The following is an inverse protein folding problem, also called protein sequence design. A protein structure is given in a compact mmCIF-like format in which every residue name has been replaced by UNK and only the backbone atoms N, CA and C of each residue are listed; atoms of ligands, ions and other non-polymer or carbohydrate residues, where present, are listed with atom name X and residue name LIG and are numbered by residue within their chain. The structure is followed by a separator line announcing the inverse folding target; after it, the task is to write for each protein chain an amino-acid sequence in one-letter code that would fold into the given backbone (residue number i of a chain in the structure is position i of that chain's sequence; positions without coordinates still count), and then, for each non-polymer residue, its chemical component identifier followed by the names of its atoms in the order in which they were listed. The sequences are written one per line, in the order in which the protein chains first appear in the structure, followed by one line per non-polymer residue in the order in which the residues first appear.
data_IF_544819373325
#
_entry.id   IF_544819373325
#
_cell.length_a   1.000
_cell.length_b   1.000
_cell.length_c   1.000
_cell.angle_alpha   90.00
_cell.angle_beta   90.00
_cell.angle_gamma   90.00
#
_symmetry.space_group_name_H-M   'P 1'
#
loop_
_entity.id
_entity.type
_entity.pdbx_description
1 polymer ?
#
# COMPACT_ATOMS: atom_id res chain seq x y z
N UNK A 1 19.92 13.29 -3.71
CA UNK A 1 19.68 13.41 -1.96
C UNK A 1 19.72 13.86 -1.15
N UNK A 2 19.20 14.37 -0.44
CA UNK A 2 19.51 15.06 1.28
C UNK A 2 20.48 14.21 2.16
N UNK A 3 21.72 14.29 2.68
CA UNK A 3 22.83 13.92 3.72
C UNK A 3 21.84 13.09 4.52
N UNK A 4 21.00 13.71 5.19
CA UNK A 4 19.92 13.24 6.67
C UNK A 4 19.63 11.62 5.80
N UNK A 5 19.35 12.11 4.53
CA UNK A 5 18.44 10.47 4.13
C UNK A 5 19.23 9.33 3.76
N UNK A 6 20.63 9.91 2.95
CA UNK A 6 21.43 9.25 2.71
C UNK A 6 21.54 8.45 3.56
N UNK A 7 22.57 8.66 4.99
CA UNK A 7 22.76 7.97 6.55
C UNK A 7 21.50 7.41 6.65
N UNK A 8 20.35 7.95 7.18
CA UNK A 8 19.12 7.04 6.85
C UNK A 8 19.32 5.82 6.02
N UNK A 9 18.91 5.88 5.44
CA UNK A 9 18.87 4.45 3.89
C UNK A 9 20.41 3.50 4.57
N UNK A 10 21.47 4.13 4.28
CA UNK A 10 22.57 3.44 4.73
C UNK A 10 22.34 3.07 5.98
N UNK A 11 21.66 3.42 7.10
CA UNK A 11 21.60 2.59 8.41
C UNK A 11 20.69 1.14 8.30
N UNK A 12 19.71 1.42 7.32
CA UNK A 12 18.25 0.28 6.77
C UNK A 12 19.17 -0.60 6.47
N UNK A 13 20.09 -0.81 5.29
CA UNK A 13 20.29 -1.28 4.18
C UNK A 13 22.04 -2.29 4.80
N UNK A 14 22.35 -1.32 5.78
CA UNK A 14 23.38 -1.93 6.16
C UNK A 14 24.13 -3.05 7.74
N UNK A 15 23.87 -4.07 7.20
CA UNK A 15 23.71 -5.05 8.67
C UNK A 15 24.54 -4.48 10.13
N UNK A 16 23.96 -4.36 10.87
CA UNK A 16 25.06 -3.79 12.19
C UNK A 16 26.29 -4.68 12.34
N UNK A 17 25.61 -5.47 12.94
CA UNK A 17 26.59 -6.98 13.31
C UNK A 17 27.33 -7.58 12.57
N UNK A 18 27.48 -6.88 11.33
CA UNK A 18 28.95 -7.36 10.65
C UNK A 18 30.09 -6.77 10.89
N UNK A 19 31.41 -7.27 11.22
CA UNK A 19 32.32 -6.59 11.17
C UNK A 19 33.02 -5.33 9.94
N UNK A 20 32.31 -5.95 8.84
CA UNK A 20 32.62 -5.75 7.22
C UNK A 20 32.29 -4.98 6.56
N UNK A 21 30.78 -4.43 7.25
CA UNK A 21 30.31 -3.04 6.84
C UNK A 21 31.08 -1.90 7.30
N UNK A 22 30.56 -1.23 6.35
CA UNK A 22 31.13 0.19 6.01
C UNK A 22 29.77 0.85 7.20
N UNK A 23 29.79 0.89 8.28
CA UNK A 23 28.09 1.62 9.14
C UNK A 23 28.23 3.73 8.77
N UNK A 24 27.69 3.66 8.35
CA UNK A 24 27.41 5.04 8.51
C UNK A 24 27.83 6.16 9.53
N UNK A 25 28.85 7.15 9.17
CA UNK A 25 29.25 7.87 10.36
C UNK A 25 28.14 9.21 10.99
N UNK A 26 27.52 8.99 12.04
CA UNK A 26 26.41 10.11 12.28
C UNK A 26 27.10 10.70 13.13
N UNK A 27 26.49 11.91 12.98
CA UNK A 27 26.83 12.94 13.84
C UNK A 27 25.79 13.04 15.10
N UNK A 28 26.62 13.72 16.24
CA UNK A 28 25.78 13.72 17.36
C UNK A 28 24.32 14.63 16.88
N UNK A 29 24.34 15.74 16.24
CA UNK A 29 23.26 16.42 15.79
C UNK A 29 22.17 15.93 15.27
N UNK A 30 22.71 14.93 14.38
CA UNK A 30 22.01 14.34 13.65
C UNK A 30 20.64 13.39 14.16
N UNK A 31 20.99 12.53 15.27
CA UNK A 31 20.35 11.61 15.94
C UNK A 31 18.42 11.81 16.12
N UNK A 32 18.43 13.35 16.37
CA UNK A 32 16.86 13.74 16.93
C UNK A 32 15.99 13.46 15.32
N UNK A 33 16.86 13.87 14.08
CA UNK A 33 16.56 14.23 13.29
C UNK A 33 15.80 12.34 12.32
N UNK A 34 16.99 11.40 12.57
CA UNK A 34 17.27 10.00 12.43
C UNK A 34 15.96 9.05 13.12
N UNK A 35 16.04 9.61 14.03
CA UNK A 35 14.78 8.94 15.44
C UNK A 35 13.54 9.29 14.65
N UNK A 36 13.42 10.48 14.79
CA UNK A 36 12.03 11.37 14.00
C UNK A 36 12.06 10.64 12.56
N UNK A 37 12.71 10.57 11.37
CA UNK A 37 12.87 9.85 10.31
C UNK A 37 12.11 7.90 10.64
N UNK A 38 12.90 7.87 10.88
CA UNK A 38 12.75 6.05 11.24
C UNK A 38 11.58 5.82 12.11
N UNK A 39 11.26 6.67 13.10
CA UNK A 39 9.84 6.54 13.77
C UNK A 39 8.54 7.05 12.50
N UNK A 40 9.01 7.73 11.72
CA UNK A 40 7.46 8.70 11.08
C UNK A 40 7.48 7.22 9.72
N UNK A 41 8.61 6.38 9.51
CA UNK A 41 8.49 5.51 8.35
C UNK A 41 8.69 4.02 8.89
N UNK A 42 8.71 3.79 10.03
CA UNK A 42 8.17 2.80 10.99
C UNK A 42 9.20 1.81 10.77
N UNK A 43 10.74 2.09 10.70
CA UNK A 43 11.79 1.17 10.44
C UNK A 43 12.60 1.39 12.15
N UNK A 44 12.08 1.97 13.15
CA UNK A 44 12.49 1.85 14.62
C UNK A 44 13.34 0.54 14.48
N UNK A 45 13.20 -1.12 14.47
CA UNK A 45 13.16 -2.08 14.92
C UNK A 45 14.99 -2.03 13.80
N UNK A 46 14.98 -1.75 12.91
CA UNK A 46 16.25 -1.72 11.60
C UNK A 46 17.38 -0.70 12.24
N UNK A 47 17.09 0.35 12.90
CA UNK A 47 18.25 1.52 13.18
C UNK A 47 18.59 1.08 15.17
N UNK A 48 17.70 0.25 15.35
CA UNK A 48 17.94 0.22 17.14
C UNK A 48 19.38 0.27 17.45
N UNK A 49 20.46 -0.62 16.85
CA UNK A 49 21.76 -0.90 16.89
C UNK A 49 22.55 0.47 17.05
N UNK A 50 21.94 1.69 16.22
CA UNK A 50 22.49 2.41 16.05
C UNK A 50 22.97 3.50 17.14
N UNK A 51 21.78 3.39 17.84
CA UNK A 51 21.03 4.07 18.96
C UNK A 51 21.67 3.49 20.06
N UNK A 52 22.38 2.76 20.67
CA UNK A 52 22.96 2.08 21.72
C UNK A 52 23.64 2.90 22.39
N UNK A 53 24.04 4.08 22.44
CA UNK A 53 24.61 4.75 23.11
C UNK A 53 24.41 6.13 23.23
N UNK A 54 23.33 6.53 22.70
CA UNK A 54 22.21 7.40 22.87
C UNK A 54 21.01 8.01 23.53
N UNK A 55 21.00 9.06 23.96
CA UNK A 55 19.25 9.06 24.45
C UNK A 55 18.38 8.80 24.49
N UNK A 56 18.05 8.81 23.05
CA UNK A 56 16.97 8.05 22.18
C UNK A 56 16.52 6.83 22.41
N UNK A 57 17.76 5.52 22.90
CA UNK A 57 17.86 4.07 22.64
C UNK A 57 16.77 3.76 23.41
N UNK A 58 16.60 4.04 25.06
CA UNK A 58 14.93 3.21 25.48
C UNK A 58 13.45 3.83 24.85
N UNK A 59 13.40 5.04 24.60
CA UNK A 59 12.27 5.16 23.85
C UNK A 59 12.02 4.20 22.43
N UNK A 60 13.11 3.91 21.76
CA UNK A 60 13.47 3.13 20.45
C UNK A 60 13.01 1.68 20.67
N UNK A 61 14.11 1.31 21.85
CA UNK A 61 13.60 -0.40 22.54
C UNK A 61 12.49 -0.19 22.71
N UNK A 62 11.33 0.71 23.30
CA UNK A 62 10.28 0.32 24.00
C UNK A 62 9.45 0.26 22.20
N UNK A 63 9.27 1.56 21.63
CA UNK A 63 8.69 1.01 20.23
C UNK A 63 8.71 0.17 19.46
N UNK A 64 10.02 -0.15 19.37
CA UNK A 64 10.46 -1.65 18.71
C UNK A 64 9.82 -2.79 19.89
N UNK A 65 9.91 -3.13 20.68
CA UNK A 65 9.23 -3.76 21.28
C UNK A 65 7.54 -3.94 21.06
N UNK A 66 7.02 -2.71 21.12
CA UNK A 66 5.52 -2.73 21.11
C UNK A 66 5.55 -3.31 19.21
N UNK A 67 5.56 -2.67 18.53
CA UNK A 67 5.93 -3.57 16.88
C UNK A 67 6.05 -5.09 16.93
N UNK A 68 6.83 -5.47 17.60
CA UNK A 68 6.94 -7.33 17.52
C UNK A 68 5.48 -7.72 18.26
N UNK A 69 5.53 -7.04 19.35
CA UNK A 69 4.32 -7.18 20.06
C UNK A 69 2.84 -7.37 19.21
N UNK A 70 2.74 -6.26 18.88
CA UNK A 70 1.92 -6.05 17.63
C UNK A 70 1.98 -7.28 16.01
N UNK A 71 3.05 -7.75 15.93
CA UNK A 71 3.07 -8.69 14.93
C UNK A 71 2.34 -9.77 15.37
N UNK A 72 2.86 -10.40 16.52
CA UNK A 72 1.95 -11.85 17.19
C UNK A 72 0.11 -11.49 17.55
N UNK A 73 -0.04 -10.58 17.66
CA UNK A 73 -1.70 -9.64 17.85
C UNK A 73 -2.16 -9.79 16.79
N UNK A 74 -1.33 -9.55 15.51
CA UNK A 74 -1.89 -9.25 14.01
C UNK A 74 -1.93 -10.72 13.72
N UNK A 75 -1.24 -11.57 14.01
CA UNK A 75 -0.67 -13.30 13.55
C UNK A 75 -2.22 -14.06 13.85
N UNK A 76 -2.01 -13.82 15.33
CA UNK A 76 -3.00 -14.25 15.81
C UNK A 76 -4.67 -13.88 15.90
N UNK A 77 -4.87 -12.52 15.47
CA UNK A 77 -6.20 -12.39 14.84
C UNK A 77 -6.75 -12.72 13.20
N UNK A 78 -5.37 -12.86 12.33
CA UNK A 78 -5.34 -13.65 11.20
C UNK A 78 -5.89 -14.84 11.13
N UNK A 79 -5.27 -15.54 11.93
CA UNK A 79 -5.32 -16.82 12.40
C UNK A 79 -6.88 -17.17 12.39
N UNK A 80 -7.21 -16.48 13.72
CA UNK A 80 -8.82 -16.53 14.34
C UNK A 80 -9.73 -16.35 13.15
N UNK A 81 -9.32 -15.03 12.14
CA UNK A 81 -10.23 -14.70 11.21
C UNK A 81 -10.39 -16.14 9.76
N UNK A 82 -9.07 -16.19 9.73
CA UNK A 82 -9.01 -17.16 8.63
C UNK A 82 -9.41 -18.64 8.36
N UNK A 83 -9.12 -19.06 9.86
CA UNK A 83 -9.75 -20.59 10.42
C UNK A 83 -11.42 -19.76 10.14
N UNK A 84 -11.99 -19.21 10.72
CA UNK A 84 -13.47 -19.44 10.69
C UNK A 84 -13.93 -19.28 9.14
N UNK A 85 -13.78 -18.82 8.31
CA UNK A 85 -14.03 -18.62 7.32
C UNK A 85 -13.67 -19.72 5.94
N UNK A 86 -12.53 -20.44 6.65
CA UNK A 86 -12.15 -21.82 6.29
C UNK A 86 -13.34 -22.70 6.74
N UNK A 87 -13.81 -22.57 8.03
CA UNK A 87 -14.58 -23.68 8.93
C UNK A 87 -16.06 -23.94 8.22
N UNK A 88 -16.39 -22.38 7.29
CA UNK A 88 -17.21 -22.17 6.35
C UNK A 88 -17.14 -22.80 5.03
N UNK A 89 -15.94 -22.91 4.80
CA UNK A 89 -15.62 -23.83 3.27
C UNK A 89 -15.36 -22.39 2.38
N UNK A 90 -15.01 -21.31 3.13
CA UNK A 90 -14.91 -20.40 2.14
C UNK A 90 -12.83 -19.62 1.85
N UNK A 91 -12.74 -20.11 1.03
CA UNK A 91 -11.13 -19.63 0.23
C UNK A 91 -10.80 -18.12 0.18
N UNK A 92 -10.27 -17.64 1.14
CA UNK A 92 -9.45 -16.41 0.59
C UNK A 92 -7.88 -16.31 1.07
N UNK A 93 -7.43 -15.38 0.46
CA UNK A 93 -6.33 -14.67 0.24
C UNK A 93 -5.83 -13.97 1.42
N UNK A 94 -4.53 -13.85 1.92
CA UNK A 94 -4.22 -13.39 3.02
C UNK A 94 -3.20 -12.77 1.96
N UNK A 95 -3.53 -10.98 2.01
CA UNK A 95 -2.83 -9.88 2.00
C UNK A 95 -1.85 -9.39 2.33
N UNK A 96 -0.96 -8.75 2.12
CA UNK A 96 0.01 -8.10 2.83
C UNK A 96 0.72 -8.16 4.42
N UNK A 97 0.38 -8.09 4.94
CA UNK A 97 0.46 -8.10 6.82
C UNK A 97 1.45 -8.80 6.84
N UNK A 98 1.11 -10.16 7.88
CA UNK A 98 1.69 -11.21 8.20
C UNK A 98 2.82 -12.09 6.72
N UNK A 99 1.97 -12.08 5.92
CA UNK A 99 2.33 -12.93 4.38
C UNK A 99 3.61 -12.27 3.81
N UNK A 100 3.64 -10.71 3.73
CA UNK A 100 5.18 -10.29 3.18
C UNK A 100 5.95 -9.72 4.27
N UNK A 101 5.22 -10.08 5.74
CA UNK A 101 6.16 -9.85 7.02
C UNK A 101 6.96 -11.28 6.77
N UNK A 102 6.45 -12.06 6.04
CA UNK A 102 7.34 -13.48 6.00
C UNK A 102 8.55 -13.24 5.39
N UNK A 103 8.86 -12.81 4.75
CA UNK A 103 9.95 -11.90 3.59
C UNK A 103 10.92 -11.29 4.43
N UNK A 104 11.02 -10.76 5.37
CA UNK A 104 11.63 -9.58 6.33
C UNK A 104 12.77 -10.65 6.84
N UNK A 105 13.90 -10.03 6.75
CA UNK A 105 14.79 -10.79 7.55
C UNK A 105 14.42 -11.25 8.85
N UNK A 106 13.79 -9.71 9.52
CA UNK A 106 13.30 -10.47 10.91
C UNK A 106 11.19 -9.76 11.17
N UNK A 107 10.88 -10.80 10.51
CA UNK A 107 9.21 -10.80 10.35
C UNK A 107 8.96 -9.68 11.50
N UNK A 108 8.83 -9.86 12.19
CA UNK A 108 8.43 -8.43 13.39
C UNK A 108 8.77 -7.23 13.28
N UNK A 109 9.97 -7.33 12.36
CA UNK A 109 10.41 -5.48 11.88
C UNK A 109 9.35 -5.14 11.05
N UNK A 110 8.39 -5.89 10.51
CA UNK A 110 7.39 -5.01 9.39
C UNK A 110 6.28 -4.74 10.38
N UNK A 111 6.09 -3.64 10.41
CA UNK A 111 4.84 -2.74 10.78
C UNK A 111 3.64 -3.50 10.22
N UNK A 112 2.94 -4.39 11.23
CA UNK A 112 1.56 -4.40 11.09
C UNK A 112 0.24 -3.61 11.16
N UNK A 113 -0.89 -3.49 10.28
CA UNK A 113 -2.08 -2.46 11.16
C UNK A 113 -3.48 -3.18 11.02
N UNK A 114 -3.73 -3.48 9.87
CA UNK A 114 -4.84 -4.14 9.67
C UNK A 114 -4.63 -5.56 8.96
N UNK A 115 -5.74 -6.73 9.10
CA UNK A 115 -5.67 -7.33 7.84
C UNK A 115 -6.46 -7.47 6.62
N UNK A 116 -5.64 -7.76 5.35
CA UNK A 116 -6.65 -7.83 4.44
C UNK A 116 -6.44 -9.24 4.04
N UNK A 117 -7.79 -9.50 3.52
CA UNK A 117 -8.34 -10.83 2.93
C UNK A 117 -9.06 -10.79 1.89
N UNK A 118 -8.52 -11.45 0.36
CA UNK A 118 -9.05 -11.10 -0.71
C UNK A 118 -10.33 -12.63 -0.72
N UNK A 119 -11.72 -12.16 -1.73
CA UNK A 119 -12.35 -12.99 -2.05
C UNK A 119 -12.68 -12.72 -3.30
N UNK A 120 -12.34 -13.85 -4.23
CA UNK A 120 -12.72 -13.49 -5.65
C UNK A 120 -14.28 -14.08 -6.26
N UNK A 121 -14.11 -15.11 -5.30
CA UNK A 121 -15.41 -15.59 -5.59
C UNK A 121 -16.92 -14.53 -4.93
N UNK A 122 -18.00 -13.82 -5.64
CA UNK A 122 -18.86 -13.00 -5.47
C UNK A 122 -19.69 -13.62 -3.93
N UNK A 123 -20.29 -14.69 -4.38
CA UNK A 123 -21.10 -15.45 -3.37
C UNK A 123 -20.41 -15.79 -2.32
N UNK A 124 -18.91 -16.49 -2.26
CA UNK A 124 -18.39 -16.58 -1.30
C UNK A 124 -18.14 -15.22 0.07
N UNK A 125 -17.69 -14.45 -0.94
CA UNK A 125 -17.73 -12.58 -0.62
C UNK A 125 -18.94 -12.76 0.48
N UNK A 126 -20.15 -12.81 -0.51
CA UNK A 126 -21.77 -12.49 0.50
C UNK A 126 -21.46 -13.49 2.05
N UNK A 127 -21.67 -14.26 1.71
CA UNK A 127 -21.36 -15.86 2.44
C UNK A 127 -20.37 -15.02 4.03
N UNK A 128 -19.15 -14.87 3.46
CA UNK A 128 -18.29 -14.32 4.14
C UNK A 128 -19.05 -12.81 5.13
N UNK A 129 -19.47 -12.17 4.07
CA UNK A 129 -20.12 -10.93 5.49
C UNK A 129 -21.09 -11.02 5.96
N UNK A 130 -21.72 -12.48 6.20
CA UNK A 130 -22.85 -13.13 7.04
C UNK A 130 -22.03 -13.57 8.13
N UNK A 131 -20.95 -14.38 7.74
CA UNK A 131 -20.39 -15.35 8.49
C UNK A 131 -19.59 -14.16 9.86
N UNK A 132 -18.85 -13.03 9.27
CA UNK A 132 -18.39 -12.10 10.01
C UNK A 132 -19.52 -11.66 11.10
N UNK A 133 -20.26 -10.81 10.14
CA UNK A 133 -20.87 -10.55 11.49
C UNK A 133 -21.99 -11.38 12.45
N UNK A 134 -22.18 -12.55 12.32
CA UNK A 134 -22.88 -13.12 13.02
C UNK A 134 -21.65 -13.77 14.04
N UNK A 135 -20.05 -13.41 13.69
CA UNK A 135 -19.25 -13.48 14.78
C UNK A 135 -18.61 -12.37 15.48
N UNK A 136 -19.67 -11.19 15.32
CA UNK A 136 -19.28 -10.44 16.32
C UNK A 136 -18.06 -9.20 15.79
N UNK A 137 -18.15 -9.73 14.09
CA UNK A 137 -17.33 -8.38 13.39
C UNK A 137 -18.45 -7.15 13.13
N UNK A 138 -18.13 -6.21 13.52
CA UNK A 138 -19.08 -4.87 13.26
C UNK A 138 -18.74 -3.61 12.23
N UNK A 139 -19.70 -3.44 11.39
CA UNK A 139 -19.45 -2.73 10.17
C UNK A 139 -18.25 -1.66 10.47
N UNK A 140 -17.62 -1.11 10.00
CA UNK A 140 -16.66 -0.02 10.14
C UNK A 140 -16.91 1.01 9.14
N UNK A 141 -17.32 2.49 9.04
CA UNK A 141 -17.77 3.55 8.14
C UNK A 141 -16.73 4.12 7.52
N UNK A 142 -16.20 3.51 6.18
CA UNK A 142 -15.30 3.48 5.21
C UNK A 142 -15.45 3.27 3.89
N UNK A 143 -15.52 4.73 2.59
CA UNK A 143 -15.50 5.15 1.73
C UNK A 143 -14.69 4.59 0.71
N UNK A 144 -14.89 3.02 0.29
CA UNK A 144 -14.24 2.03 -0.12
C UNK A 144 -14.90 1.40 -1.43
N UNK A 145 -14.45 1.55 -2.45
CA UNK A 145 -15.17 0.65 -4.21
C UNK A 145 -13.92 -0.53 -4.26
N UNK A 146 -13.21 -1.24 -2.98
CA UNK A 146 -13.07 -2.62 -3.46
C UNK A 146 -12.59 -3.48 -2.12
N UNK A 147 -13.15 -2.72 -0.79
CA UNK A 147 -13.32 -3.74 0.09
C UNK A 147 -14.64 -3.09 1.03
N UNK A 148 -15.17 -4.04 2.28
CA UNK A 148 -16.10 -4.01 3.55
C UNK A 148 -14.75 -4.03 3.85
N UNK A 149 -14.86 -2.71 5.15
CA UNK A 149 -13.68 -2.96 6.71
C UNK A 149 -14.87 -3.11 7.98
N UNK A 150 -14.07 -3.94 8.46
CA UNK A 150 -14.86 -4.28 9.93
C UNK A 150 -14.18 -3.98 10.94
N UNK A 151 -14.39 -3.84 11.81
CA UNK A 151 -13.72 -4.10 13.51
C UNK A 151 -14.12 -5.37 14.38
N UNK A 152 -13.18 -5.86 14.94
CA UNK A 152 -13.44 -7.03 15.43
C UNK A 152 -12.82 -6.52 17.32
N UNK A 153 -13.20 -6.95 17.82
CA UNK A 153 -12.66 -6.75 19.60
C UNK A 153 -12.72 -7.67 19.95
N UNK A 154 -11.21 -8.56 20.78
CA UNK A 154 -11.59 -9.69 21.20
C UNK A 154 -11.88 -9.29 22.91
N UNK A 155 -12.96 -9.88 23.44
CA UNK A 155 -13.52 -9.21 24.59
C UNK A 155 -12.86 -9.75 25.62
N UNK A 156 -11.75 -10.56 25.55
CA UNK A 156 -10.77 -10.91 26.89
C UNK A 156 -9.82 -9.66 26.87
N UNK A 157 -10.02 -9.02 26.14
CA UNK A 157 -8.32 -8.20 26.24
C UNK A 157 -8.74 -6.39 26.09
N UNK A 158 -10.20 -6.27 25.21
CA UNK A 158 -10.66 -5.51 24.81
C UNK A 158 -10.06 -4.32 23.68
N UNK A 159 -9.04 -5.36 22.99
CA UNK A 159 -8.35 -4.94 21.88
C UNK A 159 -9.04 -4.95 20.68
N UNK A 160 -9.29 -4.00 20.09
CA UNK A 160 -10.33 -3.93 18.58
C UNK A 160 -8.70 -4.14 17.44
N UNK A 161 -9.41 -4.46 16.14
CA UNK A 161 -8.18 -5.07 15.19
C UNK A 161 -9.07 -4.73 13.98
N UNK A 162 -8.88 -4.10 12.84
CA UNK A 162 -9.05 -3.94 11.72
C UNK A 162 -8.93 -4.82 10.42
N UNK A 163 -10.36 -5.82 9.98
CA UNK A 163 -10.21 -6.30 8.35
C UNK A 163 -10.67 -5.62 7.65
N UNK A 164 -10.09 -5.63 6.40
CA UNK A 164 -10.02 -4.69 5.05
C UNK A 164 -10.54 -6.61 4.45
N UNK A 165 -11.72 -6.80 4.15
CA UNK A 165 -12.32 -7.43 3.25
C UNK A 165 -12.85 -7.34 1.37
N UNK A 166 -11.97 -7.66 0.73
CA UNK A 166 -11.87 -7.06 -0.38
C UNK A 166 -12.57 -8.30 -1.25
N UNK A 167 -13.46 -7.39 -2.63
CA UNK A 167 -14.12 -8.29 -3.58
C UNK A 167 -13.11 -7.70 -4.74
N UNK A 168 -12.55 -6.96 -4.90
CA UNK A 168 -11.52 -6.75 -5.58
C UNK A 168 -9.97 -6.33 -5.46
N UNK A 169 -8.77 -5.96 -5.88
CA UNK A 169 -7.74 -6.27 -5.00
C UNK A 169 -7.32 -4.53 -5.00
N UNK A 170 -7.78 -3.49 -5.68
CA UNK A 170 -7.58 -2.58 -6.04
C UNK A 170 -8.65 -1.75 -6.37
N UNK A 171 -8.67 -0.45 -6.26
CA UNK A 171 -9.52 0.27 -6.57
C UNK A 171 -10.07 0.51 -7.87
N UNK A 172 -10.96 1.24 -8.74
CA UNK A 172 -11.08 1.64 -10.06
C UNK A 172 -10.16 2.78 -10.52
N UNK A 173 -9.69 2.27 -11.38
CA UNK A 173 -8.79 3.74 -12.28
C UNK A 173 -9.99 4.11 -13.73
N UNK A 174 -9.51 5.41 -14.11
CA UNK A 174 -10.05 5.99 -15.30
C UNK A 174 -9.85 5.35 -16.47
N UNK A 175 -8.72 4.39 -16.50
CA UNK A 175 -8.18 3.52 -17.45
C UNK A 175 -8.63 2.11 -17.44
N UNK A 176 -9.54 1.96 -18.44
CA UNK A 176 -11.07 1.08 -18.73
C UNK A 176 -10.05 -0.45 -19.01
N UNK A 177 -8.57 -0.22 -19.36
CA UNK A 177 -7.89 -1.74 -19.78
C UNK A 177 -7.45 -2.12 -18.69
N UNK A 178 -6.65 -1.42 -17.73
CA UNK A 178 -5.92 -1.43 -16.63
C UNK A 178 -7.37 -2.60 -15.91
N UNK A 179 -8.53 -1.64 -15.61
CA UNK A 179 -9.41 -2.60 -15.00
C UNK A 179 -9.66 -3.99 -15.17
N UNK A 180 -10.02 -3.82 -16.52
CA UNK A 180 -10.40 -4.96 -16.91
C UNK A 180 -9.03 -6.31 -17.05
N UNK A 181 -7.98 -5.94 -17.20
CA UNK A 181 -6.65 -7.09 -17.09
C UNK A 181 -6.55 -7.14 -15.50
N UNK A 182 -6.81 -6.62 -14.68
CA UNK A 182 -7.02 -6.79 -12.98
C UNK A 182 -7.85 -7.70 -12.83
N UNK A 183 -9.31 -7.39 -13.35
CA UNK A 183 -10.21 -8.30 -13.16
C UNK A 183 -9.77 -9.67 -13.52
N UNK A 184 -9.55 -9.73 -14.73
CA UNK A 184 -9.01 -10.77 -15.51
C UNK A 184 -8.00 -11.81 -14.78
N UNK A 185 -6.70 -11.15 -14.55
CA UNK A 185 -5.71 -11.55 -13.51
C UNK A 185 -6.12 -12.66 -12.45
N UNK A 186 -7.19 -11.62 -11.63
CA UNK A 186 -7.34 -11.87 -9.97
C UNK A 186 -8.65 -12.51 -10.34
N UNK A 187 -9.68 -12.72 -11.62
CA UNK A 187 -11.09 -14.14 -11.07
C UNK A 187 -10.36 -15.09 -10.76
N UNK A 188 -11.47 -15.78 -10.27
CA UNK A 188 -11.88 -16.72 -9.79
C UNK A 188 -11.37 -17.97 -10.61
N UNK A 189 -11.41 -17.49 -11.65
CA UNK A 189 -10.92 -18.51 -12.92
C UNK A 189 -9.59 -18.52 -13.41
N UNK A 190 -8.74 -17.34 -12.61
CA UNK A 190 -7.59 -17.55 -12.98
C UNK A 190 -6.91 -17.55 -12.06
N UNK A 191 -6.80 -16.71 -11.02
CA UNK A 191 -6.05 -16.92 -9.70
C UNK A 191 -6.03 -17.99 -9.15
N UNK A 192 -5.01 -18.54 -9.04
CA UNK A 192 -4.66 -19.74 -8.30
C UNK A 192 -3.72 -19.86 -7.17
N UNK A 193 -4.57 -20.07 -5.62
CA UNK A 193 -3.46 -20.13 -4.71
C UNK A 193 -2.43 -20.94 -4.19
N UNK A 194 -1.20 -19.99 -4.53
CA UNK A 194 -0.12 -20.49 -3.45
C UNK A 194 -1.15 -20.48 -1.68
N UNK A 195 0.61 -21.67 -1.52
CA UNK A 195 0.10 -21.88 0.08
C UNK A 195 1.40 -21.50 0.75
N UNK A 196 0.97 -20.57 1.94
CA UNK A 196 2.58 -19.82 2.55
C UNK A 196 2.46 -20.47 4.05
N UNK A 197 3.22 -21.20 4.45
CA UNK A 197 3.34 -21.55 6.20
C UNK A 197 3.42 -20.35 6.77
N UNK A 198 3.33 -19.64 7.33
CA UNK A 198 3.79 -18.79 8.63
C UNK A 198 3.25 -18.97 10.10
N UNK A 199 4.15 -18.98 10.72
CA UNK A 199 4.10 -19.73 12.69
C UNK A 199 3.21 -20.83 12.84
N UNK A 200 3.55 -21.60 11.81
CA UNK A 200 2.27 -23.16 11.81
C UNK A 200 1.45 -23.20 11.35
N UNK A 201 1.00 -22.13 10.95
CA UNK A 201 -0.27 -22.07 10.24
C UNK A 201 -0.54 -21.59 8.54
N UNK A 202 -1.02 -22.35 7.88
CA UNK A 202 -1.59 -22.65 6.25
C UNK A 202 -1.87 -21.61 5.97
N UNK A 203 -1.44 -20.70 4.45
CA UNK A 203 -2.50 -20.16 3.91
C UNK A 203 -2.38 -19.57 2.70
N UNK A 204 -3.45 -19.26 2.00
CA UNK A 204 -3.91 -19.42 0.99
C UNK A 204 -3.46 -17.90 0.42
N UNK A 205 -2.49 -17.64 -0.41
CA UNK A 205 -1.91 -16.12 -0.92
C UNK A 205 -1.76 -16.27 -2.19
N UNK A 206 -1.56 -15.47 -2.84
CA UNK A 206 -0.84 -14.65 -4.83
C UNK A 206 0.07 -15.59 -4.14
N UNK A 207 0.06 -16.23 -6.01
CA UNK A 207 1.35 -16.60 -6.52
C UNK A 207 2.16 -15.36 -6.81
N UNK A 208 3.75 -16.14 -6.81
CA UNK A 208 4.84 -15.05 -6.90
C UNK A 208 4.63 -13.82 -7.65
N UNK A 209 3.75 -14.33 -9.00
CA UNK A 209 3.79 -13.14 -10.44
C UNK A 209 3.00 -12.57 -9.86
N UNK A 210 1.57 -12.67 -9.50
CA UNK A 210 0.72 -11.60 -9.22
C UNK A 210 0.58 -11.07 -8.30
N UNK A 211 1.09 -11.74 -7.05
CA UNK A 211 1.61 -10.87 -5.69
C UNK A 211 3.08 -9.94 -6.30
N UNK A 212 3.67 -9.63 -7.05
CA UNK A 212 4.22 -8.27 -7.18
C UNK A 212 3.39 -7.54 -8.28
N UNK A 213 2.72 -8.18 -8.95
CA UNK A 213 2.21 -7.04 -9.95
C UNK A 213 0.43 -6.47 -8.59
N UNK A 214 0.50 -7.15 -7.97
CA UNK A 214 -0.32 -6.74 -6.94
C UNK A 214 0.26 -5.59 -5.81
N UNK A 215 1.46 -5.48 -5.26
CA UNK A 215 2.03 -4.88 -5.10
C UNK A 215 2.98 -3.29 -5.59
N UNK A 216 2.67 -3.72 -7.10
CA UNK A 216 2.83 -2.09 -7.78
C UNK A 216 1.64 -1.98 -8.04
N UNK A 217 0.87 -2.38 -7.72
CA UNK A 217 -0.68 -1.16 -7.86
C UNK A 217 -1.33 -0.72 -6.18
N UNK A 218 -0.37 -1.53 -5.34
CA UNK A 218 -0.88 -0.88 -4.38
C UNK A 218 0.44 0.61 -3.74
N UNK A 219 1.25 0.28 -4.51
CA UNK A 219 2.47 1.37 -4.04
C UNK A 219 1.56 2.47 -5.07
N UNK A 220 1.33 1.94 -6.33
CA UNK A 220 0.24 3.36 -7.14
C UNK A 220 -0.61 3.86 -6.36
N UNK A 221 -1.69 3.04 -5.54
CA UNK A 221 -2.44 3.61 -4.95
C UNK A 221 -2.09 4.42 -3.87
N UNK A 222 -1.35 4.19 -3.24
CA UNK A 222 -0.96 4.88 -1.87
C UNK A 222 -0.23 6.19 -3.04
N UNK A 223 0.80 6.21 -3.77
CA UNK A 223 1.22 7.21 -4.36
C UNK A 223 0.25 8.09 -4.98
N UNK A 224 -0.35 7.85 -5.76
CA UNK A 224 -1.98 9.42 -6.13
C UNK A 224 -2.50 9.18 -4.49
N UNK A 225 -2.85 8.71 -3.97
CA UNK A 225 -3.94 9.29 -3.09
C UNK A 225 -3.88 9.75 -1.46
N UNK A 226 -2.31 9.29 -1.05
CA UNK A 226 -1.72 9.37 0.09
C UNK A 226 -0.57 9.75 0.15
N UNK A 227 0.64 9.53 -0.16
CA UNK A 227 1.63 9.21 -0.23
C UNK A 227 1.95 7.47 0.19
N UNK A 228 2.78 7.39 0.50
CA UNK A 228 3.94 5.85 1.13
C UNK A 228 4.80 6.12 1.28
N UNK A 229 5.38 5.08 2.76
CA UNK A 229 6.87 5.18 3.44
C UNK A 229 7.58 4.00 2.70
N UNK A 230 8.86 4.02 3.33
CA UNK A 230 9.77 3.40 2.50
C UNK A 230 9.17 2.05 2.42
N UNK A 231 8.74 1.52 3.91
CA UNK A 231 7.81 0.12 3.76
C UNK A 231 7.59 -0.61 2.90
N UNK A 232 6.82 0.16 2.00
CA UNK A 232 6.65 -0.42 0.72
C UNK A 232 7.44 -0.92 0.05
N UNK A 233 8.68 0.00 0.02
CA UNK A 233 9.67 -0.29 -0.83
C UNK A 233 10.37 -1.89 -0.42
N UNK A 234 10.48 -1.68 1.39
CA UNK A 234 11.04 -2.62 1.58
C UNK A 234 10.24 -4.12 1.38
N UNK A 235 9.21 -3.96 1.60
CA UNK A 235 8.19 -5.31 1.32
C UNK A 235 8.45 -5.90 -0.22
N UNK A 236 8.75 -4.95 -1.56
CA UNK A 236 8.95 -5.36 -2.48
C UNK A 236 10.33 -6.12 -2.65
N UNK A 237 10.88 -5.43 -2.35
CA UNK A 237 12.68 -6.18 -2.41
C UNK A 237 13.04 -7.65 -1.65
N UNK A 238 12.21 -7.29 -0.64
CA UNK A 238 12.58 -8.74 0.42
C UNK A 238 11.87 -10.07 -0.16
N UNK A 239 10.42 -9.43 -0.60
CA UNK A 239 9.33 -10.23 -1.47
C UNK A 239 10.54 -10.60 -2.91
N UNK A 240 10.81 -9.76 -3.68
CA UNK A 240 11.76 -10.31 -4.89
C UNK A 240 12.94 -10.65 -4.73
N UNK A 241 13.86 -10.92 -3.27
CA UNK A 241 14.82 -11.48 -3.08
C UNK A 241 14.69 -13.13 -3.11
N UNK A 242 13.69 -13.20 -2.43
CA UNK A 242 13.05 -14.71 -1.79
C UNK A 242 12.60 -15.23 -3.28
N UNK A 243 11.86 -14.72 -3.99
CA UNK A 243 11.05 -15.12 -5.08
C UNK A 243 10.62 -14.86 -6.16
N UNK A 244 12.13 -14.26 -6.84
CA UNK A 244 12.23 -13.73 -8.13
C UNK A 244 12.35 -15.01 -9.09
N UNK A 245 12.83 -16.25 -8.82
CA UNK A 245 12.84 -17.34 -9.76
C UNK A 245 11.21 -17.84 -9.73
N UNK A 246 10.70 -17.57 -8.62
CA UNK A 246 8.77 -17.76 -9.49
C UNK A 246 8.09 -16.83 -10.23
N UNK A 247 8.68 -15.46 -9.87
CA UNK A 247 8.15 -14.48 -10.67
C UNK A 247 8.43 -14.68 -12.19
N UNK A 248 7.21 -14.47 -12.76
CA UNK A 248 6.99 -14.07 -14.40
C UNK A 248 7.59 -13.19 -14.67
N UNK A 249 8.49 -12.22 -14.70
CA UNK A 249 9.06 -10.80 -15.33
C UNK A 249 8.27 -10.88 -16.56
N UNK A 250 8.22 -11.41 -17.67
CA UNK A 250 7.90 -10.98 -18.68
C UNK A 250 6.23 -10.73 -19.09
N UNK A 251 5.28 -11.73 -17.99
CA UNK A 251 4.28 -11.39 -17.81
C UNK A 251 4.10 -10.27 -16.92
N UNK A 252 5.06 -9.74 -16.15
CA UNK A 252 4.83 -8.33 -14.85
C UNK A 252 5.27 -6.86 -16.41
N UNK A 253 5.95 -7.48 -16.64
CA UNK A 253 6.26 -6.04 -17.74
C UNK A 253 4.85 -6.17 -18.95
N UNK A 254 4.76 -7.33 -19.51
CA UNK A 254 3.37 -7.20 -20.41
C UNK A 254 1.87 -6.42 -19.52
N UNK A 255 1.63 -6.94 -18.15
CA UNK A 255 0.80 -6.29 -17.12
C UNK A 255 0.88 -4.81 -17.25
N UNK A 256 2.03 -4.34 -16.72
CA UNK A 256 2.23 -2.74 -16.51
C UNK A 256 2.14 -2.57 -17.82
N UNK A 257 3.02 -2.59 -19.23
CA UNK A 257 2.83 -2.17 -20.46
C UNK A 257 0.71 -1.87 -20.81
N UNK A 258 0.16 -3.08 -20.55
CA UNK A 258 -1.49 -2.78 -20.83
C UNK A 258 -1.92 -2.14 -19.68
N UNK A 259 -1.14 -1.72 -18.49
CA UNK A 259 -1.95 -0.93 -17.38
C UNK A 259 -1.22 0.62 -17.40
N UNK A 260 -0.39 0.52 -18.06
CA UNK A 260 0.19 1.79 -18.74
C UNK A 260 0.81 2.10 -17.66
N UNK A 261 1.86 1.66 -16.62
CA UNK A 261 2.62 1.51 -15.22
C UNK A 261 3.64 1.20 -15.14
N UNK A 262 4.21 0.95 -16.76
CA UNK A 262 5.60 0.10 -16.83
C UNK A 262 6.65 1.28 -16.40
N UNK A 263 6.64 2.35 -16.77
CA UNK A 263 7.39 3.74 -15.87
C UNK A 263 7.56 3.70 -14.22
N UNK A 264 6.35 3.35 -13.70
CA UNK A 264 6.20 3.32 -11.91
C UNK A 264 6.72 1.78 -11.87
N UNK A 265 6.56 0.46 -12.56
CA UNK A 265 7.57 -0.68 -12.12
C UNK A 265 8.69 -0.35 -12.47
N UNK A 266 9.60 -0.28 -13.33
CA UNK A 266 11.04 0.17 -13.74
C UNK A 266 11.50 1.43 -12.66
N UNK A 267 11.01 2.07 -12.27
CA UNK A 267 11.25 3.53 -11.19
C UNK A 267 11.34 2.94 -10.45
N UNK A 268 10.43 2.05 -9.17
CA UNK A 268 10.48 1.07 -8.11
C UNK A 268 11.51 0.35 -8.13
N UNK A 269 11.73 -0.55 -9.49
CA UNK A 269 12.37 -1.63 -9.23
C UNK A 269 13.91 -1.04 -9.11
N UNK A 270 14.56 0.01 -9.79
CA UNK A 270 15.81 0.73 -10.00
C UNK A 270 15.84 1.07 -9.04
N UNK A 271 15.09 2.16 -7.98
CA UNK A 271 14.84 2.70 -6.76
C UNK A 271 15.32 1.72 -5.98
N UNK A 272 14.58 0.40 -5.63
CA UNK A 272 15.09 -0.45 -4.79
C UNK A 272 16.40 -1.22 -4.92
N UNK A 273 17.10 -1.33 -6.33
CA UNK A 273 18.55 -1.41 -6.25
C UNK A 273 19.10 -0.61 -6.05
N UNK A 274 19.31 0.81 -6.25
CA UNK A 274 20.33 2.02 -5.89
C UNK A 274 20.38 1.64 -4.60
N UNK A 275 19.13 2.02 -3.67
CA UNK A 275 19.27 3.01 -1.90
C UNK A 275 18.67 1.62 -1.41
N UNK A 276 17.84 0.29 -1.64
CA UNK A 276 17.78 -0.75 -0.61
C UNK A 276 18.34 -2.11 -1.21
N UNK A 277 19.87 -2.33 -1.63
CA UNK A 277 20.72 -3.14 -2.13
C UNK A 277 19.56 -4.66 -2.58
N UNK A 278 18.48 -4.15 -3.43
CA UNK A 278 17.82 -5.34 -4.77
C UNK A 278 19.20 -5.86 -5.32
N UNK A 279 19.21 -7.03 -5.54
CA UNK A 279 20.54 -7.38 -6.56
C UNK A 279 19.92 -7.48 -7.98
N UNK A 280 21.07 -7.19 -8.72
CA UNK A 280 21.30 -6.69 -10.14
C UNK A 280 21.08 -7.66 -11.02
N UNK A 281 20.90 -8.96 -10.76
CA UNK A 281 20.30 -10.35 -11.00
C UNK A 281 18.38 -10.22 -11.19
N UNK A 282 17.81 -9.75 -10.29
CA UNK A 282 16.48 -9.97 -10.30
C UNK A 282 16.01 -8.53 -11.62
N UNK A 283 15.19 -9.26 -12.51
CA UNK A 283 15.13 -8.33 -13.74
C UNK A 283 16.08 -7.34 -14.58
N UNK A 284 17.21 -7.94 -14.86
CA UNK A 284 18.11 -7.24 -15.08
C UNK A 284 18.29 -6.24 -16.47
N UNK A 285 16.70 -6.26 -16.82
CA UNK A 285 17.17 -5.46 -18.23
C UNK A 285 16.52 -3.92 -18.26
N UNK A 286 15.69 -4.02 -16.51
CA UNK A 286 15.02 -2.71 -16.51
C UNK A 286 16.01 -1.67 -15.87
N UNK A 287 15.77 -0.74 -16.29
CA UNK A 287 16.85 0.93 -15.75
C UNK A 287 15.89 1.40 -15.39
N UNK A 288 16.10 2.57 -14.97
CA UNK A 288 15.64 4.08 -14.78
C UNK A 288 16.79 5.39 -14.53
N UNK A 289 16.36 6.29 -15.12
CA UNK A 289 16.85 7.24 -14.68
C UNK A 289 17.59 7.84 -12.98
N UNK A 290 18.55 7.86 -13.18
CA UNK A 290 19.05 8.02 -11.15
C UNK A 290 18.44 9.67 -10.51
N UNK A 291 18.51 10.17 -11.51
CA UNK A 291 17.79 11.84 -10.84
C UNK A 291 16.17 11.71 -10.76
N UNK A 292 15.69 10.49 -11.65
CA UNK A 292 14.36 10.44 -11.14
C UNK A 292 13.76 9.26 -10.04
N UNK A 293 14.86 8.33 -9.73
CA UNK A 293 15.09 7.47 -8.56
C UNK A 293 15.07 8.37 -7.46
N UNK A 294 15.99 9.10 -7.67
CA UNK A 294 16.51 10.43 -6.61
C UNK A 294 15.01 11.05 -6.18
N UNK A 295 14.69 12.01 -7.15
CA UNK A 295 12.95 12.42 -6.63
C UNK A 295 12.33 11.70 -6.40
N UNK A 296 11.93 10.42 -6.85
CA UNK A 296 11.01 9.52 -6.32
C UNK A 296 11.09 8.93 -4.92
N UNK A 297 12.18 8.59 -4.15
CA UNK A 297 12.46 8.26 -2.77
C UNK A 297 12.64 9.39 -2.11
N UNK A 298 12.90 10.43 -2.76
CA UNK A 298 12.97 11.79 -2.01
C UNK A 298 11.67 11.84 -1.20
N UNK A 299 10.77 12.07 -1.75
CA UNK A 299 9.22 12.10 -2.06
C UNK A 299 8.40 10.91 -1.01
N UNK A 300 9.30 9.54 -1.36
CA UNK A 300 8.54 8.60 -0.13
C UNK A 300 9.16 9.00 1.63
N UNK A 301 10.22 9.30 1.12
CA UNK A 301 10.94 9.94 2.48
C UNK A 301 10.04 10.83 3.25
N UNK A 302 10.11 12.13 2.50
CA UNK A 302 9.14 13.09 2.59
C UNK A 302 7.80 12.76 3.49
N UNK A 303 6.80 12.27 2.31
CA UNK A 303 5.56 11.68 3.02
C UNK A 303 5.70 10.74 4.15
N UNK A 304 6.41 10.17 4.46
CA UNK A 304 6.13 8.85 6.00
C UNK A 304 5.49 8.01 5.41
N UNK A 305 5.79 7.21 6.71
CA UNK A 305 4.54 6.24 6.52
C UNK A 305 3.20 6.20 7.08
N UNK A 306 2.38 7.08 6.74
CA UNK A 306 0.97 7.39 6.96
C UNK A 306 -0.07 6.68 7.12
N UNK A 307 0.39 5.60 7.26
CA UNK A 307 -1.07 4.05 7.20
C UNK A 307 -1.99 4.24 8.14
N UNK A 308 -2.40 5.00 8.42
CA UNK A 308 -3.84 5.25 9.08
C UNK A 308 -4.81 6.09 9.52
N UNK A 309 -4.27 7.89 8.84
CA UNK A 309 -4.73 8.78 9.63
C UNK A 309 -5.15 10.01 8.46
N UNK A 310 -4.12 10.26 7.32
CA UNK A 310 -4.44 10.93 6.21
C UNK A 310 -5.31 9.98 5.12
N UNK A 311 -6.47 9.68 4.52
CA UNK A 311 -6.91 8.77 3.49
C UNK A 311 -8.33 10.15 3.51
N UNK A 312 -7.94 11.56 3.30
CA UNK A 312 -9.07 12.28 3.00
C UNK A 312 -8.41 13.28 2.01
N UNK A 313 -7.83 12.87 1.12
CA UNK A 313 -7.20 14.20 0.17
C UNK A 313 -8.33 13.95 -1.27
N UNK A 314 -8.55 14.79 -2.17
CA UNK A 314 -8.96 14.95 -3.34
C UNK A 314 -7.65 14.28 -4.16
N UNK A 315 -7.38 13.53 -4.80
CA UNK A 315 -6.28 12.81 -5.63
C UNK A 315 -6.82 11.98 -7.10
N UNK A 316 -6.13 12.22 -8.26
CA UNK A 316 -6.44 12.23 -9.40
C UNK A 316 -6.20 11.00 -9.19
N UNK A 317 -7.09 9.85 -10.04
CA UNK A 317 -7.06 8.53 -10.55
C UNK A 317 -6.26 8.63 -11.59
N UNK A 318 -5.57 9.43 -12.70
CA UNK A 318 -4.73 9.57 -13.28
C UNK A 318 -3.84 11.09 -13.34
N UNK A 319 -2.25 10.87 -14.06
CA UNK A 319 -1.86 12.10 -14.20
C UNK A 319 -2.27 13.31 -15.19
N UNK A 320 -2.76 13.90 -15.24
CA UNK A 320 -3.16 15.15 -16.52
C UNK A 320 -2.20 15.86 -16.64
N UNK A 321 -1.81 16.28 -18.20
CA UNK A 321 -0.80 17.25 -18.74
C UNK A 321 -1.50 18.11 -18.20
N UNK A 322 -2.35 19.25 -17.96
CA UNK A 322 -3.09 20.23 -17.65
C UNK A 322 -4.38 20.42 -16.89
N UNK A 323 -4.34 20.05 -15.41
CA UNK A 323 -5.46 20.28 -14.80
C UNK A 323 -6.46 21.57 -15.30
N UNK A 324 -7.62 21.70 -15.72
CA UNK A 324 -8.64 22.19 -16.27
C UNK A 324 -10.04 21.71 -15.63
N UNK A 325 -10.78 22.44 -15.74
CA UNK A 325 -11.99 22.62 -15.77
C UNK A 325 -13.06 20.69 -15.88
N UNK A 326 -12.78 20.63 -16.95
CA UNK A 326 -12.96 18.65 -17.68
C UNK A 326 -12.47 18.16 -16.63
N UNK A 327 -11.13 18.23 -16.03
CA UNK A 327 -10.18 17.13 -14.81
C UNK A 327 -11.21 17.11 -13.94
N UNK A 328 -11.55 18.12 -13.17
CA UNK A 328 -12.11 18.36 -11.82
C UNK A 328 -13.68 17.42 -12.58
N UNK A 329 -14.39 17.62 -13.43
CA UNK A 329 -16.04 16.97 -13.98
C UNK A 329 -15.27 15.85 -14.09
N UNK A 330 -14.12 15.45 -14.53
CA UNK A 330 -14.04 13.69 -14.79
C UNK A 330 -13.89 13.17 -13.52
N UNK A 331 -13.36 13.93 -12.45
CA UNK A 331 -12.84 13.02 -10.79
C UNK A 331 -14.20 12.93 -10.37
N UNK A 332 -14.97 14.15 -10.53
CA UNK A 332 -15.98 14.01 -9.90
C UNK A 332 -17.44 12.85 -10.14
N UNK A 333 -17.15 13.14 -11.64
CA UNK A 333 -18.02 12.01 -12.02
C UNK A 333 -17.39 10.55 -11.79
N UNK A 334 -15.95 9.89 -11.42
CA UNK A 334 -15.76 9.26 -11.56
C UNK A 334 -16.03 8.88 -9.78
N UNK A 335 -16.36 9.21 -8.85
CA UNK A 335 -16.75 9.61 -7.44
C UNK A 335 -18.27 9.35 -7.36
N UNK A 336 -19.02 10.19 -8.00
CA UNK A 336 -20.30 9.73 -8.26
C UNK A 336 -20.90 8.21 -8.67
N UNK A 337 -19.53 7.81 -9.43
CA UNK A 337 -20.23 6.25 -10.00
C UNK A 337 -19.60 5.50 -8.88
N UNK A 338 -18.78 5.58 -8.26
CA UNK A 338 -17.72 4.92 -7.14
C UNK A 338 -18.98 4.92 -6.12
N UNK A 339 -20.05 6.00 -5.41
CA UNK A 339 -21.09 6.30 -4.51
C UNK A 339 -21.99 5.82 -4.90
N UNK A 340 -22.20 5.25 -6.26
CA UNK A 340 -23.86 4.99 -6.56
C UNK A 340 -23.35 4.00 -8.31
N UNK A 341 -23.28 2.71 -7.25
CA UNK A 341 -22.59 2.05 -8.45
C UNK A 341 -23.68 1.21 -9.60
N UNK A 342 -25.09 1.51 -8.73
CA UNK A 342 -26.16 1.04 -9.62
C UNK A 342 -26.69 1.49 -10.61
N UNK A 343 -27.26 2.91 -9.56
CA UNK A 343 -27.18 4.05 -10.06
C UNK A 343 -26.82 4.96 -11.30
N UNK A 344 -25.73 5.03 -10.69
CA UNK A 344 -24.69 6.00 -11.38
C UNK A 344 -24.47 5.22 -13.30
N UNK A 345 -24.79 3.70 -13.35
CA UNK A 345 -25.15 3.09 -14.58
C UNK A 345 -26.28 3.81 -15.76
N UNK A 346 -27.12 4.53 -15.09
CA UNK A 346 -27.83 5.10 -15.38
C UNK A 346 -28.26 6.53 -15.53
N UNK A 347 -27.87 7.31 -17.30
CA UNK A 347 -27.27 8.54 -17.61
C UNK A 347 -28.77 9.41 -17.17
N UNK A 348 -30.04 8.77 -17.10
CA UNK A 348 -31.61 9.77 -16.64
C UNK A 348 -31.32 10.60 -15.17
N UNK A 349 -30.77 9.31 -14.21
CA UNK A 349 -29.81 9.71 -12.99
C UNK A 349 -29.15 11.15 -12.78
N UNK A 350 -28.07 11.04 -13.66
CA UNK A 350 -26.75 11.83 -13.44
C UNK A 350 -27.58 13.23 -12.96
N UNK A 351 -28.45 13.75 -13.47
CA UNK A 351 -28.90 15.30 -13.18
C UNK A 351 -28.78 15.08 -11.61
N UNK A 352 -29.03 14.40 -10.78
CA UNK A 352 -29.61 13.65 -9.50
C UNK A 352 -28.46 13.15 -8.50
N UNK A 353 -27.90 12.86 -9.34
CA UNK A 353 -26.58 11.83 -8.66
C UNK A 353 -25.48 12.87 -8.40
N UNK A 354 -25.38 13.63 -9.40
CA UNK A 354 -24.32 14.77 -9.10
C UNK A 354 -24.31 16.12 -8.38
N UNK A 355 -25.67 16.96 -7.96
CA UNK A 355 -25.81 17.55 -6.91
C UNK A 355 -25.47 16.70 -5.40
N UNK A 356 -26.35 15.68 -5.49
CA UNK A 356 -25.97 14.69 -4.39
C UNK A 356 -24.42 14.60 -3.71
N UNK A 357 -23.64 13.99 -4.93
CA UNK A 357 -22.27 14.05 -4.91
C UNK A 357 -21.20 14.89 -4.44
N UNK A 358 -21.61 16.39 -4.90
CA UNK A 358 -20.38 17.75 -5.05
C UNK A 358 -21.01 18.03 -3.14
N UNK A 359 -22.49 17.59 -2.79
CA UNK A 359 -23.26 18.40 -1.99
C UNK A 359 -22.11 17.47 -0.66
N UNK A 360 -21.78 16.20 -0.90
CA UNK A 360 -21.33 15.28 -0.21
C UNK A 360 -20.14 15.45 0.27
N UNK A 361 -19.30 16.08 -1.24
CA UNK A 361 -17.88 16.15 -1.33
C UNK A 361 -17.60 17.67 -0.47
N UNK A 362 -18.34 18.33 -0.70
CA UNK A 362 -18.62 20.37 0.26
C UNK A 362 -18.49 19.24 1.87
N UNK A 363 -19.61 18.74 2.00
CA UNK A 363 -19.59 18.62 3.43
C UNK A 363 -18.43 17.62 3.85
N UNK A 364 -17.83 17.28 3.45
CA UNK A 364 -16.56 15.84 3.77
C UNK A 364 -15.31 17.32 3.39
N UNK A 365 -15.26 17.68 2.31
CA UNK A 365 -14.30 19.04 3.05
C UNK A 365 -14.51 19.75 4.05
N UNK A 366 -15.25 20.38 4.28
CA UNK A 366 -15.55 21.32 5.70
C UNK A 366 -15.75 20.65 6.72
N UNK A 367 -16.41 19.41 7.06
CA UNK A 367 -16.22 18.47 8.03
C UNK A 367 -15.66 17.62 8.33
N UNK A 368 -15.08 16.79 7.55
CA UNK A 368 -13.90 15.69 7.74
C UNK A 368 -12.41 16.14 7.94
N UNK A 369 -12.21 16.63 6.72
CA UNK A 369 -10.79 17.27 5.86
C UNK A 369 -10.43 18.66 6.78
N UNK A 370 -11.51 19.56 7.17
CA UNK A 370 -11.03 20.79 7.54
C UNK A 370 -10.39 21.46 6.99
N UNK A 371 -11.25 21.92 5.33
CA UNK A 371 -10.19 22.85 4.61
C UNK A 371 -10.78 23.23 4.09
N UNK A 372 -10.76 24.28 2.97
CA UNK A 372 -11.44 24.68 2.16
C UNK A 372 -11.70 24.07 0.46
N UNK A 373 -12.76 24.06 -0.19
CA UNK A 373 -12.89 23.71 -1.34
C UNK A 373 -11.48 23.96 -2.48
N UNK A 374 -11.19 25.75 -2.17
CA UNK A 374 -10.12 25.85 -2.97
C UNK A 374 -8.72 25.47 -2.97
N UNK A 375 -8.94 25.27 -1.51
CA UNK A 375 -7.35 24.37 -1.06
C UNK A 375 -7.13 23.13 -1.64
N UNK A 376 -8.09 22.88 -1.51
CA UNK A 376 -8.61 21.30 -2.15
C UNK A 376 -8.43 20.74 -3.73
N UNK A 377 -8.52 22.10 -4.35
CA UNK A 377 -8.30 22.05 -5.75
C UNK A 377 -7.46 22.38 -6.23
N UNK A 378 -6.47 23.74 -5.03
CA UNK A 378 -4.94 23.66 -5.57
C UNK A 378 -3.94 22.51 -4.79
N UNK A 379 -4.23 21.58 -3.89
CA UNK A 379 -3.95 20.69 -3.67
C UNK A 379 -3.70 19.59 -4.58
N UNK A 380 -4.71 19.20 -5.44
CA UNK A 380 -5.01 18.17 -6.75
C UNK A 380 -4.08 18.86 -7.36
N UNK A 381 -4.06 20.10 -8.02
CA UNK A 381 -3.29 20.03 -9.37
C UNK A 381 -1.42 20.51 -8.59
N UNK A 382 -1.62 20.60 -7.28
CA UNK A 382 0.21 20.08 -7.22
C UNK A 382 0.29 18.67 -6.91
N UNK A 383 -0.65 17.79 -6.45
CA UNK A 383 -0.16 16.49 -6.58
C UNK A 383 -0.47 16.01 -8.23
N UNK A 384 -0.72 16.22 -8.68
CA UNK A 384 -1.04 16.01 -10.09
C UNK A 384 0.19 16.38 -10.74
N UNK A 385 0.64 17.93 -10.63
CA UNK A 385 2.30 18.33 -11.11
C UNK A 385 3.43 17.35 -10.74
N UNK A 386 3.37 16.94 -9.64
CA UNK A 386 4.32 15.77 -8.89
C UNK A 386 4.30 14.12 -9.78
N UNK A 387 2.95 13.97 -9.70
CA UNK A 387 2.82 12.83 -10.14
C UNK A 387 3.27 12.63 -12.02
N UNK A 388 3.58 13.64 -12.79
CA UNK A 388 4.20 14.10 -14.02
C UNK A 388 5.35 14.15 -13.69
N UNK A 389 6.43 14.65 -13.00
CA UNK A 389 7.72 14.93 -12.75
C UNK A 389 8.72 13.44 -12.55
N UNK A 390 7.75 12.35 -12.01
CA UNK A 390 8.11 10.80 -12.01
C UNK A 390 7.58 10.12 -12.98
N UNK A 391 7.36 10.57 -14.02
CA UNK A 391 6.50 9.72 -15.32
C UNK A 391 5.85 8.23 -15.07
N UNK A 392 5.00 8.49 -14.16
CA UNK A 392 4.49 7.23 -13.77
C UNK A 392 3.56 6.41 -14.25
N UNK A 393 2.65 7.32 -14.99
CA UNK A 393 2.18 6.71 -16.42
C UNK A 393 2.48 6.59 -18.04
N UNK A 394 2.28 5.76 -18.67
CA UNK A 394 2.84 5.98 -20.08
C UNK A 394 1.89 7.29 -20.64
N UNK A 395 2.42 8.30 -21.22
CA UNK A 395 1.88 9.68 -21.59
C UNK A 395 1.17 9.02 -22.81
N UNK A 396 -0.29 8.91 -22.89
CA UNK A 396 -1.13 9.07 -24.07
C UNK A 396 -1.19 10.21 -24.55
N UNK A 397 -0.64 10.03 -26.12
CA UNK A 397 -0.84 11.40 -26.76
C UNK A 397 -1.69 10.97 -27.38
N UNK A 398 -3.27 10.79 -26.96
CA UNK A 398 -4.18 10.76 -27.74
C UNK A 398 -5.43 11.42 -27.19
#
# INVERSE_FOLDING_TARGET
MDSLYNTYLKMLTTPFDDPSSDLPDISPEDYPALFALADRHCTLPFVLPYFRNTGFYPQILQKSKHMMLNYYQIDQFTRRTVSLLEKHGITCFVMKGISLAASYPVSEYRKLGDLDLYINDKDAFHCAEQILHENGYLDEEELSDHHTTYRYTFEKTGRSFLLELHYRVVGVYQYKPANQLIDEVFSAENLKAETQEINGSSYHVFPPTEYVFYMIHHMLKHYLYSGFGIRLLFDFSFYLEQHAQEVDFAKIHSWCQQSHILHLYESVLETCRIYLNLPEMIDPDVHYDLSDCDAFLSRILEDGDLGADVSQELVGSHSYKKVNLLTYFREGHLQMKVRFPKAGRCPLLWPVLWPITFFCFLKNTYTLRNTTFRETLQRFKESNQKTQLIRIFENSDS
#
